data_IF_317722008209
#
_entry.id   IF_317722008209
#
_cell.length_a   1.000
_cell.length_b   1.000
_cell.length_c   1.000
_cell.angle_alpha   90.00
_cell.angle_beta   90.00
_cell.angle_gamma   90.00
#
_symmetry.space_group_name_H-M   'P 1'
#
loop_
_entity.id
_entity.type
_entity.pdbx_description
1 polymer ?
#
# COMPACT_ATOMS: atom_id res chain seq x y z
N UNK A 1 -15.50 -13.81 7.50
CA UNK A 1 -14.86 -13.44 8.39
C UNK A 1 -14.08 -11.69 7.57
N UNK A 2 -14.31 -10.23 7.45
CA UNK A 2 -13.80 -9.59 6.94
C UNK A 2 -12.63 -9.33 7.23
N UNK A 3 -11.99 -9.35 5.83
CA UNK A 3 -10.30 -9.06 5.56
C UNK A 3 -10.11 -7.81 6.39
N UNK A 4 -9.98 -8.14 7.86
CA UNK A 4 -9.37 -6.49 8.12
C UNK A 4 -7.60 -6.72 8.22
N UNK A 5 -7.27 -5.89 7.16
CA UNK A 5 -5.86 -4.73 6.96
C UNK A 5 -6.60 -4.15 8.08
N UNK A 6 -5.58 -4.49 9.31
CA UNK A 6 -5.34 -2.81 10.15
C UNK A 6 -4.60 -2.16 10.02
N UNK A 7 -4.69 -1.27 9.10
CA UNK A 7 -3.55 -0.06 8.81
C UNK A 7 -3.32 0.45 10.43
N UNK A 8 -2.01 0.50 10.47
CA UNK A 8 -1.27 0.97 11.94
C UNK A 8 0.29 1.24 11.29
N UNK A 9 1.20 1.85 12.40
CA UNK A 9 1.86 1.97 12.54
C UNK A 9 2.93 0.75 12.02
N UNK A 10 2.86 -0.21 12.44
CA UNK A 10 3.35 -1.58 11.35
C UNK A 10 3.23 -1.33 10.23
N UNK A 11 2.17 -1.32 9.57
CA UNK A 11 1.79 -1.23 8.22
C UNK A 11 2.25 -0.25 7.74
N UNK A 12 2.50 1.10 8.03
CA UNK A 12 3.37 2.38 7.69
C UNK A 12 4.57 1.89 7.12
N UNK A 13 5.53 1.13 8.17
CA UNK A 13 6.73 0.70 8.39
C UNK A 13 6.51 -0.01 7.31
N UNK A 14 6.00 -1.54 7.44
CA UNK A 14 6.29 -2.34 6.16
C UNK A 14 5.91 -1.70 4.63
N UNK A 15 5.10 -0.48 4.23
CA UNK A 15 4.86 -0.04 3.14
C UNK A 15 6.04 0.66 2.65
N UNK A 16 6.62 1.62 3.54
CA UNK A 16 7.83 2.55 3.33
C UNK A 16 8.99 1.66 3.04
N UNK A 17 9.28 0.47 3.57
CA UNK A 17 10.18 -0.50 3.41
C UNK A 17 10.10 -1.52 2.17
N UNK A 18 9.03 -1.27 1.81
CA UNK A 18 8.64 -2.21 0.81
C UNK A 18 8.15 -2.34 -0.74
N UNK A 19 7.76 -0.51 -0.63
CA UNK A 19 7.75 0.16 -1.86
C UNK A 19 7.86 -0.54 -3.10
N UNK A 20 8.89 -0.13 -3.58
CA UNK A 20 9.68 -0.90 -4.78
C UNK A 20 8.95 -2.40 -5.02
N UNK A 21 9.08 -3.01 -4.00
CA UNK A 21 8.92 -4.82 -4.21
C UNK A 21 7.23 -5.08 -4.67
N UNK A 22 6.27 -3.85 -3.93
CA UNK A 22 4.82 -3.92 -3.68
C UNK A 22 4.41 -3.12 -4.75
N UNK A 23 5.03 -2.30 -5.82
CA UNK A 23 5.09 -1.58 -6.77
C UNK A 23 5.48 -2.57 -8.07
N UNK A 24 6.50 -3.28 -8.09
CA UNK A 24 6.86 -4.54 -9.06
C UNK A 24 5.29 -5.54 -9.00
N UNK A 25 4.85 -5.65 -7.73
CA UNK A 25 4.09 -7.13 -7.70
C UNK A 25 2.86 -6.71 -8.18
N UNK A 26 2.69 -5.08 -8.22
CA UNK A 26 1.19 -4.83 -9.26
C UNK A 26 1.40 -4.81 -10.35
N UNK A 27 2.84 -4.18 -11.16
CA UNK A 27 2.98 -4.10 -12.37
C UNK A 27 3.09 -5.57 -12.52
N UNK A 28 3.26 -6.71 -12.27
CA UNK A 28 2.78 -7.83 -12.97
C UNK A 28 1.53 -8.25 -12.44
N UNK A 29 0.74 -7.70 -11.56
CA UNK A 29 -0.80 -8.18 -11.66
C UNK A 29 -1.31 -7.42 -12.79
N UNK A 30 -1.09 -5.99 -13.62
CA UNK A 30 -1.56 -5.65 -14.34
C UNK A 30 -1.18 -6.28 -15.74
N UNK A 31 -0.09 -7.19 -16.02
CA UNK A 31 0.51 -8.13 -16.79
C UNK A 31 -0.51 -9.04 -16.96
N UNK A 32 -0.57 -9.75 -15.83
CA UNK A 32 -1.48 -10.59 -15.94
C UNK A 32 -3.17 -10.40 -16.23
N UNK A 33 -3.83 -9.05 -15.67
CA UNK A 33 -5.08 -9.15 -16.22
C UNK A 33 -5.14 -8.90 -17.22
N UNK A 34 -3.95 -8.10 -18.16
CA UNK A 34 -4.16 -8.42 -19.71
C UNK A 34 -4.04 -9.20 -20.32
N UNK A 35 -3.14 -10.94 -19.91
CA UNK A 35 -3.30 -11.83 -20.54
C UNK A 35 -4.43 -12.79 -20.41
N UNK A 36 -5.23 -11.92 -19.34
CA UNK A 36 -6.44 -12.55 -18.82
C UNK A 36 -7.83 -12.23 -19.48
N UNK A 37 -7.77 -11.51 -20.28
CA UNK A 37 -8.48 -10.32 -21.21
C UNK A 37 -8.83 -10.70 -22.50
N UNK A 38 -7.57 -12.17 -22.73
CA UNK A 38 -8.18 -12.22 -24.39
C UNK A 38 -8.33 -14.00 -24.49
N UNK A 39 -8.71 -14.66 -23.67
CA UNK A 39 -8.97 -15.76 -23.64
C UNK A 39 -10.05 -16.41 -23.06
N UNK A 40 -10.99 -16.00 -23.98
CA UNK A 40 -12.58 -17.18 -24.03
C UNK A 40 -11.91 -18.11 -24.40
N UNK A 41 -11.55 -19.19 -23.63
CA UNK A 41 -11.41 -20.52 -23.46
C UNK A 41 -12.99 -20.94 -22.77
N UNK A 42 -13.59 -21.37 -24.00
CA UNK A 42 -15.07 -21.83 -23.48
C UNK A 42 -15.08 -23.11 -22.24
N UNK A 43 -15.31 -22.32 -20.84
CA UNK A 43 -15.54 -23.35 -19.79
C UNK A 43 -17.27 -22.71 -19.51
N UNK A 44 -18.02 -23.68 -19.91
CA UNK A 44 -18.91 -23.61 -19.91
C UNK A 44 -19.03 -24.25 -17.97
N UNK A 45 -19.07 -23.50 -17.25
CA UNK A 45 -18.95 -23.81 -15.39
C UNK A 45 -20.57 -24.01 -15.12
N UNK A 46 -20.98 -25.03 -14.71
CA UNK A 46 -21.91 -25.57 -13.89
C UNK A 46 -22.19 -24.72 -13.00
N UNK A 47 -23.27 -24.18 -12.64
CA UNK A 47 -23.61 -23.55 -10.94
C UNK A 47 -23.73 -24.64 -10.12
N UNK A 48 -22.77 -24.14 -9.24
CA UNK A 48 -22.39 -25.07 -7.90
C UNK A 48 -21.47 -23.68 -7.42
N UNK A 49 -21.48 -23.94 -5.73
CA UNK A 49 -21.05 -22.57 -4.70
C UNK A 49 -19.32 -22.43 -5.20
N UNK A 50 -18.62 -22.85 -5.91
CA UNK A 50 -17.27 -22.38 -6.78
C UNK A 50 -17.41 -21.08 -7.11
N UNK A 51 -18.25 -20.96 -7.66
CA UNK A 51 -18.66 -19.76 -8.75
C UNK A 51 -18.57 -18.35 -7.41
N UNK A 52 -19.20 -18.57 -6.47
CA UNK A 52 -19.75 -17.49 -5.53
C UNK A 52 -18.23 -16.86 -4.67
N UNK A 53 -17.51 -18.46 -4.30
CA UNK A 53 -16.06 -18.47 -4.14
C UNK A 53 -15.54 -17.55 -4.59
N UNK A 54 -15.31 -17.99 -5.76
CA UNK A 54 -14.21 -17.52 -6.92
C UNK A 54 -14.49 -16.15 -6.67
N UNK A 55 -15.50 -15.80 -7.06
CA UNK A 55 -15.92 -13.96 -7.11
C UNK A 55 -15.89 -13.83 -5.82
N UNK A 56 -16.08 -13.77 -5.01
CA UNK A 56 -15.67 -13.11 -3.74
C UNK A 56 -14.23 -12.80 -3.13
N UNK A 57 -13.28 -14.48 -3.43
CA UNK A 57 -11.64 -14.47 -3.81
C UNK A 57 -11.54 -12.89 -4.72
N UNK A 58 -11.74 -12.83 -6.18
CA UNK A 58 -11.68 -12.10 -7.31
C UNK A 58 -12.05 -10.62 -6.36
N UNK A 59 -13.10 -10.58 -5.65
CA UNK A 59 -13.54 -9.19 -5.33
C UNK A 59 -12.47 -8.86 -3.90
N UNK A 60 -12.31 -9.49 -3.39
CA UNK A 60 -10.62 -9.35 -2.07
C UNK A 60 -9.51 -8.65 -3.22
N UNK A 61 -9.21 -9.53 -3.43
CA UNK A 61 -8.21 -9.66 -4.76
C UNK A 61 -8.20 -7.89 -5.23
N UNK A 62 -8.72 -7.91 -5.24
CA UNK A 62 -9.38 -6.35 -6.48
C UNK A 62 -9.33 -5.02 -5.41
N UNK A 63 -9.46 -5.53 -4.17
CA UNK A 63 -9.63 -4.62 -3.25
C UNK A 63 -8.30 -4.28 -2.60
N UNK A 64 -7.75 -5.33 -2.43
CA UNK A 64 -5.92 -5.19 -1.88
C UNK A 64 -5.35 -4.85 -2.88
N UNK A 65 -5.85 -4.82 -4.14
CA UNK A 65 -4.73 -4.58 -4.73
C UNK A 65 -4.90 -2.82 -5.23
N UNK A 66 -6.73 -2.22 -5.11
CA UNK A 66 -6.68 -1.25 -5.26
C UNK A 66 -6.17 -0.58 -4.04
N UNK A 67 -6.37 -1.13 -3.03
CA UNK A 67 -5.64 -0.17 -1.40
C UNK A 67 -4.42 0.05 -1.82
N UNK A 68 -3.30 -1.12 -1.98
CA UNK A 68 -2.45 -0.92 -2.33
C UNK A 68 -1.42 0.05 -3.30
N UNK A 69 -1.93 0.01 -4.36
CA UNK A 69 -2.30 0.78 -5.74
C UNK A 69 -2.67 2.21 -5.06
N UNK A 70 -3.53 2.90 -4.60
CA UNK A 70 -3.38 4.10 -3.72
C UNK A 70 -2.90 4.32 -2.79
N UNK A 71 -2.18 3.69 -2.16
CA UNK A 71 -1.07 3.68 -0.92
C UNK A 71 0.25 4.02 -1.51
N UNK A 72 0.57 3.39 -2.77
CA UNK A 72 1.86 3.64 -3.31
C UNK A 72 1.98 5.29 -3.56
N UNK A 73 0.36 5.60 -4.37
CA UNK A 73 0.20 7.20 -4.66
C UNK A 73 0.74 7.93 -3.84
N UNK A 74 -0.07 7.41 -2.60
CA UNK A 74 -0.03 8.55 -1.47
C UNK A 74 1.77 8.90 -1.01
N UNK A 75 2.30 7.72 -1.32
CA UNK A 75 4.04 7.59 -1.01
C UNK A 75 4.93 8.47 -1.96
N UNK A 76 4.09 8.71 -3.31
CA UNK A 76 4.64 8.98 -3.80
C UNK A 76 4.48 10.40 -4.10
N UNK A 77 3.14 11.17 -3.52
CA UNK A 77 2.48 12.32 -3.17
C UNK A 77 3.49 12.80 -2.14
N UNK A 78 3.46 12.15 -0.80
CA UNK A 78 4.00 12.72 -0.12
C UNK A 78 5.89 12.93 0.01
N UNK A 79 6.03 12.07 -0.65
CA UNK A 79 8.06 12.31 -1.00
C UNK A 79 7.82 13.27 -2.35
N UNK A 80 6.99 13.55 -3.07
CA UNK A 80 7.68 15.19 -3.82
C UNK A 80 7.34 16.06 -2.89
N UNK A 81 6.06 16.32 -1.83
CA UNK A 81 5.44 17.13 -1.34
C UNK A 81 6.25 17.95 0.06
N UNK A 82 7.32 16.72 0.39
CA UNK A 82 8.29 16.84 1.49
C UNK A 82 9.42 17.44 1.41
N UNK A 83 10.27 18.63 1.87
CA UNK A 83 11.49 19.23 1.57
C UNK A 83 12.51 18.10 1.73
N UNK A 84 13.81 18.61 0.81
CA UNK A 84 14.42 18.12 0.61
C UNK A 84 15.43 16.87 1.77
N UNK A 85 15.46 17.49 2.89
CA UNK A 85 15.85 16.74 3.70
C UNK A 85 14.98 15.51 4.29
N UNK A 86 14.13 15.93 4.47
CA UNK A 86 13.06 14.80 4.50
C UNK A 86 12.62 13.57 2.97
N UNK A 87 13.12 14.17 2.36
CA UNK A 87 13.18 12.82 1.32
C UNK A 87 14.64 12.00 1.04
N UNK A 88 15.63 13.03 2.08
CA UNK A 88 17.17 12.26 1.97
C UNK A 88 17.13 11.57 3.11
N UNK A 89 15.79 11.72 4.11
CA UNK A 89 15.85 10.72 5.45
C UNK A 89 14.68 9.72 4.82
N UNK A 90 14.38 10.18 3.61
CA UNK A 90 13.30 8.75 2.95
C UNK A 90 14.20 7.84 2.82
N UNK A 91 14.84 8.31 1.56
CA UNK A 91 15.82 7.51 0.46
C UNK A 91 16.52 6.86 1.63
N UNK A 92 17.16 7.14 2.65
CA UNK A 92 18.58 6.79 3.84
C UNK A 92 18.32 5.64 4.25
N UNK A 93 16.31 6.35 5.05
CA UNK A 93 16.06 5.06 5.86
C UNK A 93 15.22 3.80 5.43
N UNK A 94 14.44 4.15 4.23
CA UNK A 94 13.10 2.81 3.60
C UNK A 94 14.26 2.52 2.93
N UNK A 95 14.83 3.19 1.74
CA UNK A 95 15.14 2.67 0.43
C UNK A 95 16.76 1.73 1.31
N UNK A 96 18.02 2.76 1.87
CA UNK A 96 18.51 1.67 1.76
C UNK A 96 19.17 1.45 3.68
N UNK A 97 18.27 1.67 4.43
CA UNK A 97 17.91 1.04 5.33
C UNK A 97 19.20 1.13 6.56
N UNK A 98 19.45 2.63 6.53
CA UNK A 98 20.54 3.46 7.48
C UNK A 98 20.12 3.45 8.82
N UNK A 99 20.82 3.46 9.92
CA UNK A 99 20.18 4.23 11.22
C UNK A 99 19.65 4.99 11.63
N UNK A 100 19.30 5.67 12.47
CA UNK A 100 19.09 7.29 12.22
C UNK A 100 20.17 8.12 12.58
N UNK A 101 21.34 7.47 13.46
CA UNK A 101 22.56 7.75 13.68
C UNK A 101 23.23 7.93 12.50
N UNK A 102 23.53 7.06 11.44
CA UNK A 102 24.11 7.49 10.86
C UNK A 102 23.77 8.11 9.41
N UNK A 103 22.16 7.93 9.31
CA UNK A 103 21.76 9.05 8.26
C UNK A 103 21.64 10.56 9.25
N UNK A 104 21.95 10.51 10.32
CA UNK A 104 22.11 12.13 10.91
C UNK A 104 23.77 12.63 10.93
N UNK A 105 24.48 11.53 11.02
CA UNK A 105 25.96 11.93 10.53
C UNK A 105 26.02 12.45 8.48
N UNK A 106 25.09 11.83 7.65
CA UNK A 106 25.24 11.91 6.38
C UNK A 106 24.72 13.35 6.24
N UNK A 107 23.64 13.74 6.88
CA UNK A 107 22.91 15.08 6.52
C UNK A 107 23.47 15.87 7.29
N UNK A 108 23.91 15.68 8.40
CA UNK A 108 24.55 16.97 9.60
C UNK A 108 23.40 17.34 10.99
N UNK A 109 22.31 16.51 10.90
CA UNK A 109 21.84 16.10 11.61
C UNK A 109 21.75 15.30 13.23
N UNK A 110 21.26 15.90 13.95
CA UNK A 110 21.41 14.86 15.29
C UNK A 110 20.47 14.21 15.12
N UNK A 111 21.03 12.43 15.53
CA UNK A 111 20.33 10.99 15.83
C UNK A 111 18.75 11.24 16.28
N UNK A 112 18.72 11.99 17.80
CA UNK A 112 17.28 12.76 17.76
C UNK A 112 16.49 13.28 17.02
N UNK A 113 16.82 14.57 15.98
CA UNK A 113 15.97 15.19 15.14
C UNK A 113 15.97 14.48 13.80
N UNK A 114 16.78 13.29 13.40
CA UNK A 114 16.56 12.63 12.56
C UNK A 114 15.57 11.63 12.86
N UNK A 115 15.37 10.68 14.50
CA UNK A 115 13.88 10.41 14.41
C UNK A 115 12.79 11.12 14.55
N UNK A 116 12.95 12.13 15.32
CA UNK A 116 11.59 13.41 15.24
C UNK A 116 10.83 13.75 13.91
N UNK A 117 12.17 14.04 12.64
CA UNK A 117 11.78 13.62 10.84
C UNK A 117 10.87 12.63 10.94
N UNK A 118 11.51 11.63 11.02
CA UNK A 118 10.73 9.76 10.64
C UNK A 118 9.43 10.42 11.55
N UNK A 119 9.52 10.17 12.62
CA UNK A 119 7.95 10.19 13.43
C UNK A 119 7.06 11.15 12.71
N UNK A 120 7.34 12.14 12.48
CA UNK A 120 6.48 13.62 11.77
C UNK A 120 5.97 12.72 10.38
N UNK A 121 6.79 12.07 9.85
CA UNK A 121 6.53 11.22 8.08
C UNK A 121 5.24 10.07 8.83
N UNK A 122 5.81 9.34 9.53
CA UNK A 122 4.28 8.45 9.97
C UNK A 122 2.96 8.75 10.42
N UNK A 123 3.20 10.18 11.28
CA UNK A 123 2.38 10.55 11.89
C UNK A 123 1.39 10.94 10.83
N UNK A 124 1.79 12.06 9.58
CA UNK A 124 1.22 11.96 8.42
C UNK A 124 0.48 10.88 7.61
N UNK A 125 1.29 10.12 7.42
CA UNK A 125 0.68 9.14 6.52
C UNK A 125 -0.59 7.88 7.08
N UNK A 126 0.21 7.86 8.45
CA UNK A 126 -1.24 7.05 9.05
C UNK A 126 -2.56 7.59 8.97
N UNK A 127 -3.21 8.59 9.35
CA UNK A 127 -4.29 8.68 8.96
C UNK A 127 -5.07 8.65 7.50
N UNK A 128 -4.08 9.03 6.66
CA UNK A 128 -4.66 9.17 5.29
C UNK A 128 -4.39 7.63 4.78
N UNK A 129 -3.88 6.83 5.15
CA UNK A 129 -3.60 5.49 4.72
C UNK A 129 -4.91 4.78 5.19
N UNK A 130 -5.70 4.96 6.62
CA UNK A 130 -6.42 4.26 6.99
C UNK A 130 -7.74 4.81 6.36
N UNK A 131 -7.98 6.20 5.76
CA UNK A 131 -8.82 6.68 5.20
C UNK A 131 -8.73 5.91 3.80
N UNK A 132 -7.43 5.82 2.91
CA UNK A 132 -7.69 5.13 1.89
C UNK A 132 -8.31 3.54 2.08
N UNK A 133 -8.29 2.97 3.10
CA UNK A 133 -8.42 1.40 3.65
C UNK A 133 -9.77 1.68 3.66
N UNK A 134 -10.64 2.37 4.81
CA UNK A 134 -12.09 2.41 4.87
C UNK A 134 -12.65 2.96 3.94
N UNK A 135 -12.29 3.65 2.57
CA UNK A 135 -13.04 4.07 0.92
C UNK A 135 -12.91 3.15 -0.01
N UNK A 136 -11.65 1.88 0.67
CA UNK A 136 -11.47 0.81 -0.34
C UNK A 136 -12.46 -0.52 -0.21
N UNK A 137 -12.25 -0.62 0.91
CA UNK A 137 -13.04 -1.82 1.91
C UNK A 137 -14.79 -1.51 2.62
N UNK A 138 -14.96 0.02 2.74
CA UNK A 138 -16.24 -0.11 3.32
C UNK A 138 -17.06 0.97 2.14
N UNK A 139 -16.69 0.86 1.41
CA UNK A 139 -17.44 1.36 -0.06
C UNK A 139 -18.50 0.83 -0.23
N UNK A 140 -18.54 -0.71 -0.48
CA UNK A 140 -19.49 -1.56 -0.65
C UNK A 140 -20.71 -2.00 0.64
N UNK A 141 -20.11 -1.70 2.01
CA UNK A 141 -21.08 -1.74 2.82
C UNK A 141 -22.74 -0.80 3.02
N UNK A 142 -22.14 0.15 2.11
CA UNK A 142 -23.98 1.04 2.07
C UNK A 142 -25.06 0.60 1.13
N UNK A 143 -24.78 -0.85 0.16
CA UNK A 143 -25.23 -1.45 -0.95
C UNK A 143 -25.84 -2.83 -0.47
N UNK A 144 -25.41 -3.10 0.66
CA UNK A 144 -25.88 -4.47 1.34
C UNK A 144 -27.12 -4.62 2.72
N UNK A 145 -27.68 -3.66 2.38
CA UNK A 145 -28.94 -2.94 3.07
C UNK A 145 -29.97 -2.86 1.93
N UNK A 146 -30.84 -3.86 1.29
CA UNK A 146 -32.30 -3.49 0.50
C UNK A 146 -32.27 -5.23 0.55
#
# INVERSE_FOLDING_TARGET
MVYKCKSNERFVIYLLNNESRIRKRLDLYLMTEKENAGDNLNVISSKTGRETENSWVKKITNKNYEFRKRCLQLLEYEYNNCDPIMQDIWLLRFKYKYTCERIGYEIGYSRSSVYDKIKILKDRLLPQIIKIEQEVYEKDKKYDIL
#
